data_IF_320390634592
#
_entry.id   IF_320390634592
#
_cell.length_a   1.000
_cell.length_b   1.000
_cell.length_c   1.000
_cell.angle_alpha   90.00
_cell.angle_beta   90.00
_cell.angle_gamma   90.00
#
_symmetry.space_group_name_H-M   'P 1'
#
loop_
_entity.id
_entity.type
_entity.pdbx_description
1 polymer ?
#
# COMPACT_ATOMS: atom_id res chain seq x y z
N UNK A 1 25.22 -8.03 11.07
CA UNK A 1 23.70 -6.86 11.50
C UNK A 1 22.78 -7.48 10.20
N UNK A 2 21.37 -8.27 10.65
CA UNK A 2 20.20 -7.74 9.34
C UNK A 2 20.24 -6.08 9.00
N UNK A 3 19.61 -6.26 7.44
CA UNK A 3 19.20 -4.92 7.07
C UNK A 3 17.93 -4.49 7.99
N UNK A 4 17.43 -3.69 8.15
CA UNK A 4 15.91 -3.04 8.86
C UNK A 4 15.02 -2.70 7.76
N UNK A 5 14.04 -3.24 7.12
CA UNK A 5 13.46 -2.82 6.34
C UNK A 5 12.33 -2.07 6.93
N UNK A 6 12.00 -1.14 5.83
CA UNK A 6 10.78 0.18 5.84
C UNK A 6 9.50 -0.21 5.06
N UNK A 7 8.23 -0.20 6.04
CA UNK A 7 6.92 -0.80 5.38
C UNK A 7 6.03 1.12 5.93
N UNK A 8 5.08 0.57 4.42
CA UNK A 8 4.04 1.49 4.64
C UNK A 8 3.13 0.98 4.43
N UNK A 9 1.88 1.31 5.52
CA UNK A 9 0.72 0.91 5.75
C UNK A 9 -0.07 1.65 5.18
N UNK A 10 -1.15 1.42 4.21
CA UNK A 10 -2.45 2.58 3.24
C UNK A 10 -3.25 2.07 3.65
N UNK A 11 -4.23 2.86 4.62
CA UNK A 11 -5.08 2.55 5.35
C UNK A 11 -6.29 3.97 5.02
N UNK A 12 -5.96 4.53 3.87
CA UNK A 12 -7.16 5.03 3.18
C UNK A 12 -8.23 4.19 2.79
N UNK A 13 -9.50 4.50 2.56
CA UNK A 13 -10.75 4.61 2.15
C UNK A 13 -10.87 4.57 0.84
N UNK A 14 -9.95 6.20 0.07
CA UNK A 14 -10.24 6.44 -1.05
C UNK A 14 -9.18 6.17 -2.08
N UNK A 15 -9.95 5.08 -3.02
CA UNK A 15 -8.62 4.34 -4.05
C UNK A 15 -7.86 4.92 -4.62
N UNK A 16 -7.93 6.23 -5.26
CA UNK A 16 -7.56 7.05 -5.84
C UNK A 16 -6.11 7.77 -5.19
N UNK A 17 -6.31 7.77 -3.70
CA UNK A 17 -5.82 8.34 -2.73
C UNK A 17 -4.57 7.80 -1.75
N UNK A 18 -5.11 6.50 -2.30
CA UNK A 18 -4.35 4.95 -1.60
C UNK A 18 -2.92 5.00 -3.11
N UNK A 19 -3.59 4.85 -3.66
CA UNK A 19 -2.64 4.24 -5.16
C UNK A 19 -1.99 5.27 -5.25
N UNK A 20 -2.04 7.03 -5.37
CA UNK A 20 -1.39 8.01 -5.05
C UNK A 20 0.08 7.98 -4.26
N UNK A 21 -0.37 7.70 -2.93
CA UNK A 21 0.34 7.48 -1.76
C UNK A 21 1.31 6.18 -1.91
N UNK A 22 0.90 5.07 -2.88
CA UNK A 22 1.64 4.22 -2.82
C UNK A 22 2.92 4.65 -3.81
N UNK A 23 2.28 4.98 -4.73
CA UNK A 23 3.33 5.20 -5.87
C UNK A 23 4.62 6.36 -5.50
N UNK A 24 3.96 7.40 -4.27
CA UNK A 24 4.99 8.04 -3.96
C UNK A 24 6.03 7.84 -2.85
N UNK A 25 5.44 6.94 -2.25
CA UNK A 25 6.38 5.99 -1.49
C UNK A 25 7.07 4.86 -1.44
N UNK A 26 6.72 4.79 -2.76
CA UNK A 26 7.27 3.12 -3.27
C UNK A 26 9.06 3.12 -3.29
N UNK A 27 9.59 4.36 -3.78
CA UNK A 27 10.96 4.45 -3.72
C UNK A 27 11.88 4.28 -2.67
N UNK A 28 11.23 4.78 -1.14
CA UNK A 28 11.59 4.75 -0.21
C UNK A 28 11.25 3.90 1.04
N UNK A 29 10.66 2.68 1.04
CA UNK A 29 9.87 1.73 1.68
C UNK A 29 10.17 0.56 0.65
N UNK A 30 10.89 -0.68 1.36
CA UNK A 30 10.74 -2.00 0.96
C UNK A 30 9.49 -2.79 0.95
N UNK A 31 8.50 -2.44 2.08
CA UNK A 31 6.98 -3.50 1.48
C UNK A 31 6.14 -1.91 1.71
N UNK A 32 4.74 -2.67 0.83
CA UNK A 32 3.66 -1.84 0.87
C UNK A 32 2.53 -2.77 1.03
N UNK A 33 2.01 -2.49 2.56
CA UNK A 33 0.95 -3.22 3.30
C UNK A 33 -0.82 -2.61 2.74
N UNK A 34 -1.30 -3.02 2.20
CA UNK A 34 -2.47 -3.18 2.16
C UNK A 34 -3.55 -3.16 3.93
N UNK A 35 -3.76 -1.70 4.74
CA UNK A 35 -4.73 -2.05 5.53
C UNK A 35 -5.62 -2.33 5.71
N UNK A 36 -6.02 -3.58 6.46
CA UNK A 36 -7.80 -3.98 6.70
C UNK A 36 -8.88 -3.43 6.78
N UNK A 37 -8.79 -1.99 6.57
CA UNK A 37 -9.80 -1.53 6.38
C UNK A 37 -10.32 -0.90 5.00
N UNK A 38 -8.78 -0.79 4.41
CA UNK A 38 -8.87 -0.27 2.98
C UNK A 38 -9.33 -1.54 1.85
N UNK A 39 -8.82 -2.67 2.39
CA UNK A 39 -8.81 -4.05 1.27
C UNK A 39 -10.49 -4.52 1.50
N UNK A 40 -11.17 -4.43 2.98
CA UNK A 40 -12.45 -4.46 2.95
C UNK A 40 -13.55 -3.71 2.85
N UNK A 41 -12.64 -2.02 2.33
CA UNK A 41 -13.58 -1.45 2.09
C UNK A 41 -13.84 -1.60 -0.36
N UNK A 42 -12.36 -1.57 -0.75
CA UNK A 42 -12.49 -1.14 -1.78
C UNK A 42 -12.05 -2.96 -2.43
N UNK A 43 -12.12 -3.99 -1.63
CA UNK A 43 -11.70 -5.41 -1.77
C UNK A 43 -10.90 -5.80 -2.74
N UNK A 44 -10.80 -6.43 -4.13
CA UNK A 44 -8.94 -7.17 -4.46
C UNK A 44 -8.92 -6.34 -5.74
N UNK A 45 -9.62 -5.59 -5.90
CA UNK A 45 -9.27 -4.18 -6.97
C UNK A 45 -8.05 -3.91 -6.48
N UNK A 46 -7.39 -3.74 -4.92
CA UNK A 46 -6.24 -2.83 -4.65
C UNK A 46 -5.14 -3.87 -4.65
N UNK A 47 -5.32 -5.34 -4.49
CA UNK A 47 -4.65 -6.04 -4.64
C UNK A 47 -4.08 -6.08 -6.33
N UNK A 48 -4.66 -6.10 -7.15
CA UNK A 48 -4.42 -6.31 -8.41
C UNK A 48 -4.31 -5.16 -9.20
N UNK A 49 -4.15 -3.73 -8.73
CA UNK A 49 -3.74 -2.28 -9.07
C UNK A 49 -1.92 -2.32 -8.53
N UNK A 50 -1.91 -2.73 -7.10
CA UNK A 50 -0.53 -2.75 -6.75
C UNK A 50 0.55 -3.78 -6.84
N UNK A 51 0.17 -4.59 -7.60
CA UNK A 51 0.71 -5.82 -8.41
C UNK A 51 1.14 -5.44 -9.61
N UNK A 52 0.46 -4.20 -10.24
CA UNK A 52 0.94 -4.37 -11.70
C UNK A 52 2.45 -3.32 -12.03
#
# INVERSE_FOLDING_TARGET
MAKALIQMALDSLDFDATMALAEQVAPYVDILEIGTPCIKYNGLELVTALKA
#
